data_IF_733149715986
#
_entry.id   IF_733149715986
#
_cell.length_a   1.000
_cell.length_b   1.000
_cell.length_c   1.000
_cell.angle_alpha   90.00
_cell.angle_beta   90.00
_cell.angle_gamma   90.00
#
_symmetry.space_group_name_H-M   'P 1'
#
loop_
_entity.id
_entity.type
_entity.pdbx_description
1 polymer ?
#
# COMPACT_ATOMS: atom_id res chain seq x y z
N UNK A 1 8.56 -11.57 -5.88
CA UNK A 1 9.16 -10.15 -4.92
C UNK A 1 10.45 -10.28 -4.02
N UNK A 2 10.31 -11.61 -3.28
CA UNK A 2 11.50 -11.95 -2.30
C UNK A 2 12.41 -12.02 -3.05
N UNK A 3 12.63 -13.03 -4.76
CA UNK A 3 13.32 -13.88 -5.44
C UNK A 3 14.40 -12.19 -5.76
N UNK A 4 13.41 -11.40 -6.57
CA UNK A 4 14.17 -10.00 -6.74
C UNK A 4 15.05 -8.88 -5.46
N UNK A 5 14.49 -9.36 -4.38
CA UNK A 5 15.33 -8.43 -3.48
C UNK A 5 16.02 -9.17 -2.86
N UNK A 6 16.43 -10.55 -3.32
CA UNK A 6 17.70 -11.27 -2.82
C UNK A 6 18.56 -11.32 -4.03
N UNK A 7 18.31 -10.99 -5.28
CA UNK A 7 19.02 -10.69 -6.18
C UNK A 7 18.63 -11.44 -7.45
N UNK A 8 17.96 -11.99 -7.43
CA UNK A 8 17.65 -12.80 -8.37
C UNK A 8 16.25 -12.31 -9.29
N UNK A 9 16.10 -11.39 -9.39
CA UNK A 9 14.90 -9.91 -10.94
C UNK A 9 14.63 -10.93 -11.95
N UNK A 10 15.46 -11.80 -12.50
CA UNK A 10 14.96 -12.06 -14.00
C UNK A 10 14.59 -13.96 -13.29
N UNK A 11 14.63 -14.33 -12.27
CA UNK A 11 14.44 -15.58 -11.84
C UNK A 11 12.30 -14.94 -11.43
N UNK A 12 12.72 -13.39 -10.98
CA UNK A 12 11.19 -12.73 -9.99
C UNK A 12 10.15 -12.50 -10.98
N UNK A 13 10.70 -11.67 -12.38
CA UNK A 13 10.57 -11.91 -13.19
C UNK A 13 9.25 -13.11 -13.99
N UNK A 14 10.32 -13.99 -14.40
CA UNK A 14 9.56 -14.87 -14.93
C UNK A 14 8.13 -15.79 -13.74
N UNK A 15 8.49 -15.69 -12.62
CA UNK A 15 7.37 -16.13 -11.62
C UNK A 15 6.16 -15.16 -11.91
N UNK A 16 6.51 -13.72 -11.85
CA UNK A 16 5.21 -12.74 -11.95
C UNK A 16 4.35 -13.43 -13.24
N UNK A 17 5.08 -13.13 -14.21
CA UNK A 17 4.89 -13.54 -15.35
C UNK A 17 3.78 -14.52 -16.11
N UNK A 18 4.50 -15.89 -15.46
CA UNK A 18 3.97 -17.12 -15.58
C UNK A 18 2.63 -16.72 -14.99
N UNK A 19 2.45 -16.40 -13.37
CA UNK A 19 1.25 -16.41 -13.13
C UNK A 19 0.35 -15.23 -13.59
N UNK A 20 0.40 -14.18 -13.74
CA UNK A 20 -0.56 -13.15 -14.37
C UNK A 20 -1.15 -13.79 -16.08
N UNK A 21 0.10 -14.41 -16.82
CA UNK A 21 -0.60 -15.11 -18.22
C UNK A 21 -1.01 -16.20 -18.10
N UNK A 22 -1.03 -17.25 -17.27
CA UNK A 22 -1.61 -18.08 -16.41
C UNK A 22 -3.44 -17.67 -16.48
N UNK A 23 -3.45 -16.68 -15.47
CA UNK A 23 -4.53 -16.48 -14.54
C UNK A 23 -5.00 -15.19 -14.63
N UNK A 24 -4.91 -14.28 -15.50
CA UNK A 24 -5.44 -12.84 -15.64
C UNK A 24 -5.31 -12.80 -17.27
N UNK A 25 -4.04 -12.11 -17.47
CA UNK A 25 -3.82 -11.88 -18.99
C UNK A 25 -2.51 -12.36 -20.15
N UNK A 26 -3.20 -13.06 -20.56
CA UNK A 26 -2.00 -14.19 -21.54
C UNK A 26 -1.05 -13.01 -22.51
N UNK A 27 -1.63 -12.18 -22.71
CA UNK A 27 -0.57 -11.10 -23.09
C UNK A 27 0.78 -10.36 -22.35
N UNK A 28 0.54 -10.40 -21.01
CA UNK A 28 0.93 -9.82 -19.82
C UNK A 28 2.72 -9.90 -20.04
N UNK A 29 3.47 -8.48 -19.78
CA UNK A 29 4.98 -8.56 -20.05
C UNK A 29 5.05 -7.84 -19.06
N UNK A 30 6.41 -8.51 -17.82
CA UNK A 30 7.05 -7.54 -16.99
C UNK A 30 8.54 -6.55 -17.83
N UNK A 31 8.04 -5.10 -17.62
CA UNK A 31 9.11 -4.23 -18.09
C UNK A 31 9.85 -3.88 -17.10
N UNK A 32 9.80 -4.21 -16.29
CA UNK A 32 10.84 -3.74 -14.83
C UNK A 32 12.19 -4.11 -15.14
N UNK A 33 12.71 -3.40 -14.93
CA UNK A 33 14.19 -2.79 -15.64
C UNK A 33 15.59 -3.11 -14.37
N UNK A 34 14.57 -2.97 -12.98
CA UNK A 34 15.56 -3.14 -11.82
C UNK A 34 14.89 -3.53 -10.78
N UNK A 35 15.18 -4.16 -9.50
CA UNK A 35 14.34 -4.44 -8.24
C UNK A 35 13.12 -3.51 -7.60
N UNK A 36 13.68 -1.94 -7.74
CA UNK A 36 12.38 -1.29 -6.94
C UNK A 36 11.67 -0.92 -8.11
N UNK A 37 11.42 -0.97 -8.97
CA UNK A 37 10.56 -1.14 -10.11
C UNK A 37 9.97 -2.52 -10.69
N UNK A 38 10.54 -3.53 -10.15
CA UNK A 38 9.63 -5.09 -9.72
C UNK A 38 9.38 -5.19 -8.54
N UNK A 39 9.23 -4.36 -7.62
CA UNK A 39 8.85 -4.42 -6.25
C UNK A 39 7.54 -3.51 -6.73
N UNK A 40 7.58 -2.22 -7.00
CA UNK A 40 6.75 -1.24 -7.72
C UNK A 40 5.41 -2.36 -8.44
N UNK A 41 5.84 -2.92 -9.62
CA UNK A 41 4.41 -4.06 -10.52
C UNK A 41 4.66 -5.04 -9.53
N UNK A 42 5.24 -5.72 -8.82
CA UNK A 42 4.62 -6.81 -7.85
C UNK A 42 3.75 -6.64 -6.65
N UNK A 43 4.30 -4.76 -6.30
CA UNK A 43 2.65 -4.24 -5.42
C UNK A 43 1.19 -4.14 -6.43
N UNK A 44 1.86 -3.46 -7.48
CA UNK A 44 0.64 -3.17 -8.58
C UNK A 44 -0.09 -4.66 -8.75
N UNK A 45 0.55 -5.84 -8.91
CA UNK A 45 -0.31 -7.06 -9.14
C UNK A 45 -1.04 -7.34 -7.98
N UNK A 46 -0.53 -7.59 -6.83
CA UNK A 46 -0.81 -7.64 -5.83
C UNK A 46 -2.08 -6.94 -4.97
N UNK A 47 -2.10 -5.58 -5.50
CA UNK A 47 -3.22 -4.63 -4.80
C UNK A 47 -4.53 -5.18 -5.98
N UNK A 48 -4.53 -5.77 -7.47
CA UNK A 48 -5.20 -6.35 -8.17
C UNK A 48 -5.69 -7.64 -7.71
N UNK A 49 -4.76 -8.53 -7.54
CA UNK A 49 -4.75 -10.16 -7.02
C UNK A 49 -5.51 -10.24 -5.60
N UNK A 50 -5.45 -9.48 -4.62
CA UNK A 50 -5.58 -10.01 -3.13
C UNK A 50 -6.73 -8.67 -2.91
N UNK A 51 -7.35 -8.07 -3.74
CA UNK A 51 -8.52 -7.20 -3.57
C UNK A 51 -9.44 -7.52 -2.67
N UNK A 52 -9.94 -6.88 -1.43
CA UNK A 52 -10.46 -7.07 -0.63
C UNK A 52 -10.40 -8.18 0.30
N UNK A 53 -8.94 -8.77 0.98
CA UNK A 53 -8.64 -10.08 1.43
C UNK A 53 -7.54 -9.36 2.55
N UNK A 54 -7.74 -8.23 2.67
CA UNK A 54 -6.60 -7.41 3.76
C UNK A 54 -5.55 -7.10 3.97
N UNK A 55 -4.79 -7.26 2.45
CA UNK A 55 -3.26 -7.16 2.59
C UNK A 55 -2.67 -5.88 2.35
N UNK A 56 -3.80 -4.63 1.65
CA UNK A 56 -3.34 -3.31 1.53
C UNK A 56 -2.69 -2.77 2.38
N UNK A 57 -2.87 -2.82 3.48
CA UNK A 57 -2.31 -1.81 4.63
C UNK A 57 -1.04 -2.64 4.39
N UNK A 58 -0.75 -3.91 4.96
CA UNK A 58 0.31 -4.21 5.46
C UNK A 58 1.06 -4.19 4.48
N UNK A 59 0.94 -3.94 3.32
CA UNK A 59 1.61 -3.75 1.91
C UNK A 59 2.14 -2.46 1.61
N UNK A 60 1.17 -1.35 2.65
CA UNK A 60 1.40 0.14 2.21
C UNK A 60 2.71 0.50 3.23
N UNK A 61 2.54 -0.29 4.42
CA UNK A 61 3.08 0.21 5.45
C UNK A 61 4.00 -0.30 5.28
N UNK A 62 5.05 -1.58 5.33
CA UNK A 62 5.88 -2.70 4.73
C UNK A 62 6.53 -1.73 3.76
N UNK A 63 6.38 -1.04 2.63
CA UNK A 63 7.05 -0.47 1.85
C UNK A 63 6.94 0.77 1.75
N UNK A 64 6.62 1.41 2.83
CA UNK A 64 6.63 2.82 3.02
C UNK A 64 5.86 3.51 2.08
N UNK A 65 4.72 3.10 1.19
CA UNK A 65 4.23 3.70 0.64
C UNK A 65 2.78 4.30 0.80
N UNK A 66 2.61 5.46 0.53
CA UNK A 66 1.28 6.44 0.61
C UNK A 66 -0.07 5.59 0.71
N UNK A 67 -1.45 6.37 1.57
CA UNK A 67 -2.35 5.70 0.66
C UNK A 67 -3.37 6.75 0.39
N UNK A 68 -3.24 6.70 -0.98
CA UNK A 68 -3.73 7.21 -2.16
C UNK A 68 -5.02 6.84 -2.83
N UNK A 69 -6.52 8.03 -2.90
CA UNK A 69 -7.81 7.83 -2.84
C UNK A 69 -8.03 8.46 -3.72
N UNK A 70 -7.81 9.97 -4.32
CA UNK A 70 -8.23 10.84 -4.57
C UNK A 70 -6.98 12.22 -5.30
N UNK A 71 -7.07 12.99 -6.38
CA UNK A 71 -5.95 13.56 -6.92
C UNK A 71 -6.85 15.31 -7.10
N UNK A 72 -6.26 15.72 -6.54
CA UNK A 72 -6.68 17.60 -7.05
C UNK A 72 -7.97 17.68 -6.14
N UNK A 73 -9.04 18.29 -6.73
CA UNK A 73 -10.07 18.34 -6.28
C UNK A 73 -11.40 16.91 -6.70
N UNK A 74 -11.04 16.40 -7.73
CA UNK A 74 -11.80 15.02 -7.80
C UNK A 74 -11.75 13.97 -7.07
N UNK A 75 -12.85 13.67 -6.35
CA UNK A 75 -13.31 12.72 -5.01
C UNK A 75 -14.03 11.88 -5.69
N UNK A 76 -13.92 11.48 -7.34
CA UNK A 76 -14.90 10.13 -7.57
C UNK A 76 -16.22 9.98 -7.12
N UNK A 77 -16.23 9.00 -6.54
CA UNK A 77 -17.13 8.15 -5.44
C UNK A 77 -16.77 8.09 -4.46
N UNK A 78 -15.75 8.74 -3.86
CA UNK A 78 -15.16 8.86 -2.42
C UNK A 78 -16.47 9.53 -1.52
N UNK A 79 -16.80 9.40 -0.26
CA UNK A 79 -17.84 10.18 0.52
C UNK A 79 -16.75 10.94 0.88
N UNK A 80 -17.07 12.48 1.67
CA UNK A 80 -16.27 13.31 2.06
C UNK A 80 -15.05 12.96 3.12
N UNK A 81 -16.19 11.72 4.42
CA UNK A 81 -15.39 11.05 5.50
C UNK A 81 -14.45 10.34 4.66
N UNK A 82 -13.98 9.91 4.03
CA UNK A 82 -13.26 8.73 3.32
C UNK A 82 -12.13 9.29 2.03
N UNK A 83 -12.66 10.90 1.25
CA UNK A 83 -11.46 11.07 0.76
C UNK A 83 -10.80 12.00 1.32
N UNK A 84 -9.86 11.30 1.77
CA UNK A 84 -8.55 11.65 2.07
C UNK A 84 -7.25 10.76 1.86
N UNK A 85 -5.97 11.26 1.82
CA UNK A 85 -5.08 10.41 1.28
C UNK A 85 -4.02 10.79 2.55
N UNK A 86 -3.04 9.54 2.74
CA UNK A 86 -2.43 9.50 3.99
C UNK A 86 -0.84 9.68 3.69
N UNK A 87 0.13 10.71 4.36
CA UNK A 87 1.96 10.15 3.65
C UNK A 87 1.98 8.51 4.22
N UNK A 88 3.01 8.73 3.61
CA UNK A 88 4.25 7.16 4.00
C UNK A 88 4.68 7.82 5.51
N UNK A 89 4.51 6.43 6.31
CA UNK A 89 5.21 6.01 7.68
C UNK A 89 4.41 7.41 9.03
N UNK A 90 2.94 7.85 8.46
CA UNK A 90 2.14 8.14 9.08
C UNK A 90 1.69 8.06 10.11
N UNK A 91 1.93 7.89 11.44
CA UNK A 91 1.22 7.38 12.58
C UNK A 91 -0.30 6.85 12.46
N UNK A 92 -0.90 7.83 11.92
CA UNK A 92 -2.20 7.21 11.79
C UNK A 92 -2.66 5.67 11.12
N UNK A 93 -1.51 5.15 10.45
CA UNK A 93 -1.49 3.49 10.21
C UNK A 93 -1.18 2.73 10.95
N UNK A 94 -0.93 3.25 11.93
CA UNK A 94 -0.61 2.27 13.10
C UNK A 94 -1.71 1.98 14.30
N UNK A 95 -2.26 1.52 14.78
CA UNK A 95 -3.33 0.92 15.42
C UNK A 95 -2.76 1.08 16.67
N UNK A 96 -3.69 1.82 17.93
CA UNK A 96 -3.40 2.06 18.99
C UNK A 96 -3.68 1.34 19.92
N UNK A 97 -3.00 0.59 21.21
CA UNK A 97 -3.67 0.37 22.26
C UNK A 97 -5.31 0.59 22.70
N UNK A 98 -6.03 -0.87 23.13
CA UNK A 98 -7.36 -0.68 23.35
C UNK A 98 -7.38 0.16 24.53
N UNK A 99 -8.03 1.24 24.92
CA UNK A 99 -8.32 1.60 26.34
C UNK A 99 -8.17 0.56 27.43
N UNK A 100 -8.88 -0.48 27.32
CA UNK A 100 -8.73 -1.22 28.58
C UNK A 100 -7.62 -1.72 29.05
N UNK A 101 -6.47 -2.07 27.78
CA UNK A 101 -4.99 -2.00 28.22
C UNK A 101 -4.55 -1.08 28.60
N UNK A 102 -4.75 0.29 27.86
CA UNK A 102 -4.22 1.61 28.41
C UNK A 102 -4.29 1.35 29.90
N UNK A 103 -5.58 1.49 30.84
CA UNK A 103 -6.31 1.76 31.51
C UNK A 103 -5.63 0.46 32.98
N UNK A 104 -5.22 -0.82 32.44
CA UNK A 104 -4.66 -1.04 33.36
C UNK A 104 -3.31 -1.47 33.32
N UNK A 105 -2.83 -1.40 32.49
CA UNK A 105 -1.27 -1.63 32.16
C UNK A 105 -0.53 -0.10 32.10
N UNK A 106 -0.37 0.73 33.80
CA UNK A 106 0.56 1.78 33.75
C UNK A 106 2.27 1.66 33.45
N UNK A 107 2.97 0.57 32.94
CA UNK A 107 3.58 0.53 32.00
C UNK A 107 3.57 0.76 30.59
N UNK A 108 2.49 0.60 29.84
CA UNK A 108 2.31 0.41 28.35
C UNK A 108 2.77 2.05 27.66
N UNK A 109 3.16 2.23 26.76
CA UNK A 109 3.50 3.38 26.20
C UNK A 109 2.54 3.09 24.59
N UNK A 110 1.84 3.85 24.26
CA UNK A 110 0.77 3.90 23.49
C UNK A 110 1.36 4.78 22.15
N UNK A 111 1.05 4.38 21.01
CA UNK A 111 1.24 4.82 19.69
C UNK A 111 0.75 6.23 19.53
N UNK A 112 1.23 7.44 19.88
CA UNK A 112 0.19 8.57 19.97
C UNK A 112 0.81 9.61 19.18
N UNK A 113 1.38 8.79 17.46
CA UNK A 113 1.20 9.96 16.66
C UNK A 113 0.10 9.87 15.86
N UNK A 114 0.01 10.61 14.50
CA UNK A 114 -1.23 10.38 13.80
C UNK A 114 -2.35 10.52 14.14
N UNK A 115 -3.08 12.27 13.55
CA UNK A 115 -4.33 12.40 13.77
C UNK A 115 -5.38 11.97 12.92
N UNK A 116 -6.55 12.24 13.12
CA UNK A 116 -7.63 11.74 12.47
C UNK A 116 -7.77 12.31 10.86
N UNK A 117 -7.76 11.83 9.42
CA UNK A 117 -7.91 12.58 8.31
C UNK A 117 -8.47 13.21 8.41
N UNK A 118 -8.63 14.90 7.95
CA UNK A 118 -9.57 14.94 7.22
C UNK A 118 -9.88 15.19 5.40
N UNK A 119 -11.00 15.51 5.50
CA UNK A 119 -11.55 15.27 4.19
C UNK A 119 -10.83 16.02 3.40
N UNK A 120 -10.52 15.98 2.04
CA UNK A 120 -9.45 16.69 0.88
C UNK A 120 -8.25 16.66 1.75
N UNK A 121 -7.31 15.83 2.55
CA UNK A 121 -6.17 15.83 2.90
C UNK A 121 -5.38 15.31 2.62
N UNK A 122 -4.13 15.70 1.56
CA UNK A 122 -2.90 15.50 0.80
C UNK A 122 -3.33 15.78 -0.94
N UNK A 123 -3.85 16.55 -1.31
CA UNK A 123 -4.58 16.41 -2.68
C UNK A 123 -3.49 15.85 -3.87
N UNK A 124 -2.49 16.05 -3.53
CA UNK A 124 -1.31 16.17 -4.59
C UNK A 124 -0.52 14.81 -4.44
N UNK A 125 -0.78 13.90 -3.70
CA UNK A 125 -0.48 12.81 -2.93
C UNK A 125 -0.06 11.71 -4.50
N UNK A 126 1.51 11.05 -4.70
CA UNK A 126 0.80 10.01 -5.45
C UNK A 126 1.52 8.79 -5.07
N UNK A 127 1.23 7.52 -5.52
CA UNK A 127 0.81 5.89 -5.33
C UNK A 127 2.68 5.75 -5.90
N UNK A 128 2.48 6.70 -6.82
CA UNK A 128 3.82 6.06 -7.95
C UNK A 128 3.73 4.93 -8.78
N UNK A 129 2.32 4.48 -9.02
CA UNK A 129 2.08 3.35 -9.72
C UNK A 129 0.66 3.61 -10.58
N UNK A 130 -0.41 4.13 -10.32
CA UNK A 130 -1.87 3.86 -10.24
C UNK A 130 -2.48 5.37 -10.81
N UNK A 131 -1.14 6.38 -10.01
CA UNK A 131 -1.88 7.89 -10.58
C UNK A 131 -2.07 8.26 -11.95
#
# INVERSE_FOLDING_TARGET
EGLAMSGSLGTGKQVLEDFVKAYRDPSYTCTASDEKSFQNEVWFQRRVELWGEGFSMFDIMRLGKPVVRFHGSDKGIWPDAFCFNIQANDGYLLMRFSQKETNNNSAIVNNTEGTLPSSMQNPNLTDGVTD
#
